data_IF_080141131618
#
_entry.id   IF_080141131618
#
_cell.length_a   1.000
_cell.length_b   1.000
_cell.length_c   1.000
_cell.angle_alpha   90.00
_cell.angle_beta   90.00
_cell.angle_gamma   90.00
#
_symmetry.space_group_name_H-M   'P 1'
#
loop_
_entity.id
_entity.type
_entity.pdbx_description
1 polymer ?
#
# COMPACT_ATOMS: atom_id res chain seq x y z
N UNK A 1 1.60 11.77 -23.96
CA UNK A 1 0.92 11.38 -22.70
C UNK A 1 0.09 12.56 -22.15
N UNK A 2 -1.16 12.08 -21.54
CA UNK A 2 -2.28 12.99 -20.72
C UNK A 2 -1.94 12.51 -19.76
N UNK A 3 -2.13 13.29 -18.79
CA UNK A 3 -2.46 13.32 -17.02
C UNK A 3 -3.79 13.58 -16.61
N UNK A 4 -4.69 12.77 -16.05
CA UNK A 4 -5.84 13.20 -15.75
C UNK A 4 -6.30 12.61 -14.49
N UNK A 5 -7.04 13.70 -13.84
CA UNK A 5 -7.68 13.08 -11.99
C UNK A 5 -8.10 11.61 -12.39
N UNK A 6 -8.13 10.92 -11.49
CA UNK A 6 -9.05 9.33 -11.30
C UNK A 6 -10.42 9.66 -10.95
N UNK A 7 -10.46 10.78 -10.60
CA UNK A 7 -12.29 11.11 -10.18
C UNK A 7 -12.85 11.59 -11.48
N UNK A 8 -12.53 11.69 -12.40
CA UNK A 8 -12.67 12.04 -13.92
C UNK A 8 -12.69 10.61 -14.88
N UNK A 9 -12.05 9.57 -14.32
CA UNK A 9 -11.90 8.66 -15.47
C UNK A 9 -12.73 7.12 -14.86
N UNK A 10 -13.48 6.98 -15.69
CA UNK A 10 -13.98 5.63 -15.83
C UNK A 10 -13.61 4.23 -15.51
N UNK A 11 -14.07 3.32 -14.67
CA UNK A 11 -14.29 2.00 -14.37
C UNK A 11 -13.40 0.96 -16.11
N UNK A 12 -14.43 1.91 -17.09
CA UNK A 12 -14.07 0.57 -17.93
C UNK A 12 -13.00 1.25 -18.59
N UNK A 13 -12.97 2.82 -18.53
CA UNK A 13 -11.57 3.33 -19.27
C UNK A 13 -9.84 3.02 -18.78
N UNK A 14 -10.35 2.31 -16.98
CA UNK A 14 -8.87 1.70 -16.04
C UNK A 14 -9.16 0.06 -16.32
N UNK A 15 -9.94 -0.51 -16.47
CA UNK A 15 -10.71 -2.01 -16.49
C UNK A 15 -9.19 -2.89 -17.37
N UNK A 16 -9.01 -2.30 -18.37
CA UNK A 16 -7.57 -3.50 -18.81
C UNK A 16 -6.11 -3.44 -18.25
N UNK A 17 -6.21 -1.87 -17.70
CA UNK A 17 -4.79 -1.68 -16.95
C UNK A 17 -4.89 -2.41 -15.41
N UNK A 18 -5.93 -2.39 -15.04
CA UNK A 18 -6.41 -3.31 -13.16
C UNK A 18 -6.39 -4.44 -13.72
N UNK A 19 -6.85 -5.15 -14.62
CA UNK A 19 -6.75 -6.53 -14.93
C UNK A 19 -5.30 -6.93 -15.13
N UNK A 20 -4.48 -6.07 -16.53
CA UNK A 20 -3.03 -6.66 -16.26
C UNK A 20 -2.22 -6.73 -15.04
N UNK A 21 -2.45 -5.20 -13.95
CA UNK A 21 -1.99 -5.51 -12.54
C UNK A 21 -2.48 -6.94 -11.87
N UNK A 22 -3.51 -7.21 -11.67
CA UNK A 22 -3.76 -8.26 -11.44
C UNK A 22 -3.37 -9.45 -11.67
N UNK A 23 -2.93 -9.66 -12.77
CA UNK A 23 -2.14 -10.55 -13.42
C UNK A 23 -0.69 -10.53 -12.80
N UNK A 24 -0.16 -10.22 -12.75
CA UNK A 24 1.05 -9.22 -12.10
C UNK A 24 1.42 -9.89 -10.49
N UNK A 25 0.25 -9.56 -10.33
CA UNK A 25 0.76 -9.36 -8.50
C UNK A 25 -0.01 -11.49 -8.50
N UNK A 26 -0.85 -11.99 -9.27
CA UNK A 26 -0.89 -13.38 -8.90
C UNK A 26 0.67 -14.18 -9.78
N UNK A 27 0.93 -13.38 -10.91
CA UNK A 27 2.67 -14.13 -11.58
C UNK A 27 3.79 -13.98 -11.01
N UNK A 28 3.91 -12.88 -10.29
CA UNK A 28 4.95 -12.65 -9.57
C UNK A 28 4.64 -13.21 -8.43
N UNK A 29 3.98 -12.48 -7.43
CA UNK A 29 3.58 -13.11 -6.01
C UNK A 29 3.08 -14.09 -5.48
N UNK A 30 1.71 -14.68 -6.38
CA UNK A 30 0.78 -15.78 -6.35
C UNK A 30 -0.22 -15.15 -5.19
N UNK A 31 -0.48 -13.58 -5.56
CA UNK A 31 -1.00 -13.22 -4.53
C UNK A 31 -2.59 -12.84 -5.24
N UNK A 32 -3.93 -13.26 -4.50
CA UNK A 32 -5.58 -12.83 -5.56
C UNK A 32 -5.45 -11.06 -5.01
N UNK A 33 -5.41 -10.47 -6.03
CA UNK A 33 -5.51 -9.32 -5.89
C UNK A 33 -6.94 -8.45 -6.47
N UNK A 34 -8.05 -9.41 -6.78
CA UNK A 34 -9.56 -9.60 -6.91
C UNK A 34 -10.07 -8.42 -5.98
N UNK A 35 -9.70 -8.95 -4.68
CA UNK A 35 -10.73 -8.11 -3.57
C UNK A 35 -10.42 -6.37 -3.62
N UNK A 36 -8.48 -5.81 -3.74
CA UNK A 36 -8.12 -4.97 -3.82
C UNK A 36 -8.76 -4.08 -4.92
N UNK A 37 -8.93 -4.93 -6.11
CA UNK A 37 -9.02 -4.47 -7.17
C UNK A 37 -10.52 -3.99 -7.29
N UNK A 38 -11.86 -4.98 -6.64
CA UNK A 38 -13.16 -4.12 -6.66
C UNK A 38 -13.16 -2.92 -5.81
N UNK A 39 -12.62 -2.90 -4.60
CA UNK A 39 -12.58 -2.12 -3.82
C UNK A 39 -12.17 -0.65 -4.78
N UNK A 40 -10.55 -0.78 -5.30
CA UNK A 40 -10.13 0.53 -6.53
C UNK A 40 -11.75 0.28 -7.33
N UNK A 41 -12.76 -0.29 -7.73
CA UNK A 41 -13.58 -0.01 -9.02
C UNK A 41 -14.80 0.80 -8.14
N UNK A 42 -14.63 0.50 -7.10
CA UNK A 42 -16.40 0.90 -6.36
C UNK A 42 -16.17 2.58 -5.61
N UNK A 43 -14.42 2.96 -5.31
CA UNK A 43 -14.04 4.28 -5.17
C UNK A 43 -13.93 4.85 -6.48
N UNK A 44 -13.61 4.23 -7.90
CA UNK A 44 -13.66 4.65 -9.08
C UNK A 44 -15.43 5.29 -9.82
N UNK A 45 -15.69 4.48 -9.08
CA UNK A 45 -17.66 4.58 -9.44
C UNK A 45 -18.58 5.67 -8.69
N UNK A 46 -17.90 6.11 -7.58
CA UNK A 46 -17.86 6.85 -6.81
C UNK A 46 -17.29 7.92 -6.92
N UNK A 47 -16.15 8.22 -7.88
CA UNK A 47 -15.24 9.08 -7.78
C UNK A 47 -14.78 9.86 -6.85
N UNK A 48 -14.39 8.71 -5.74
CA UNK A 48 -13.77 9.14 -4.71
C UNK A 48 -12.66 8.93 -4.61
N UNK A 49 -11.60 8.19 -5.49
CA UNK A 49 -10.23 7.71 -5.46
C UNK A 49 -9.34 8.99 -5.97
N UNK A 50 -9.06 9.48 -4.84
CA UNK A 50 -7.61 10.90 -5.25
C UNK A 50 -6.83 10.21 -6.09
N UNK A 51 -6.14 11.07 -6.95
CA UNK A 51 -4.83 9.94 -8.00
C UNK A 51 -4.80 10.14 -9.32
N UNK A 52 -4.07 10.37 -9.86
CA UNK A 52 -3.48 10.26 -11.18
C UNK A 52 -3.94 9.42 -12.35
N UNK A 53 -4.59 9.28 -13.71
CA UNK A 53 -4.08 8.39 -14.61
C UNK A 53 -3.36 9.03 -15.73
N UNK A 54 -2.55 8.50 -16.44
CA UNK A 54 -1.62 8.38 -17.72
C UNK A 54 -2.07 8.00 -18.69
N UNK A 55 -2.75 8.66 -19.81
CA UNK A 55 -3.34 8.24 -21.16
C UNK A 55 -2.08 8.27 -22.17
N UNK A 56 -2.10 7.21 -22.66
CA UNK A 56 -0.84 7.61 -24.05
C UNK A 56 -1.97 7.01 -24.89
N UNK A 57 -2.36 7.81 -26.06
CA UNK A 57 -2.87 7.22 -27.80
C UNK A 57 -4.57 6.94 -27.24
N UNK A 58 -4.72 7.10 -26.32
CA UNK A 58 -6.54 7.04 -25.76
C UNK A 58 -6.51 5.81 -24.67
N UNK A 59 -5.33 5.30 -24.64
CA UNK A 59 -5.36 4.02 -23.63
C UNK A 59 -4.48 4.35 -22.07
N UNK A 60 -5.45 3.88 -21.13
CA UNK A 60 -4.71 3.84 -19.64
C UNK A 60 -3.28 3.51 -20.02
N UNK A 61 -2.45 3.93 -19.59
CA UNK A 61 -0.76 3.43 -19.34
C UNK A 61 -0.26 3.13 -18.24
N UNK A 62 -0.84 4.08 -17.15
CA UNK A 62 -0.82 3.76 -15.86
C UNK A 62 -1.18 4.74 -14.97
N UNK A 63 -1.36 4.27 -13.13
CA UNK A 63 -1.99 4.77 -12.84
C UNK A 63 -1.57 5.36 -11.54
N UNK A 64 -1.91 5.83 -10.36
CA UNK A 64 -1.31 6.31 -9.08
C UNK A 64 -2.57 6.95 -8.06
N UNK A 65 -2.98 6.44 -6.94
CA UNK A 65 -3.56 6.64 -6.24
C UNK A 65 -2.92 6.83 -4.62
N UNK A 66 -3.67 7.74 -3.66
CA UNK A 66 -3.47 8.22 -2.87
C UNK A 66 -4.80 8.28 -1.96
N UNK A 67 -4.08 7.67 -0.69
CA UNK A 67 -5.10 8.39 0.46
C UNK A 67 -4.63 8.96 1.83
N UNK A 68 -5.44 9.91 1.99
CA UNK A 68 -5.56 11.17 3.13
C UNK A 68 -6.02 10.47 4.67
N UNK A 69 -5.17 10.35 5.48
CA UNK A 69 -5.34 9.91 7.08
C UNK A 69 -4.71 11.14 7.86
N UNK A 70 -5.72 12.36 8.19
CA UNK A 70 -5.60 13.39 9.38
C UNK A 70 -4.30 14.25 8.64
N UNK A 71 -3.04 13.90 9.31
CA UNK A 71 -1.60 14.92 8.55
C UNK A 71 -0.88 13.80 7.80
N UNK A 72 -1.23 12.79 7.48
CA UNK A 72 -0.60 11.73 6.75
C UNK A 72 -1.39 11.57 5.46
N UNK A 73 -0.27 11.34 4.52
CA UNK A 73 -1.14 10.75 3.23
C UNK A 73 0.03 9.55 2.77
N UNK A 74 -0.73 8.51 2.11
CA UNK A 74 -0.42 7.51 1.96
C UNK A 74 -0.57 7.27 0.55
N UNK A 75 0.74 6.54 0.03
CA UNK A 75 0.60 6.32 -2.02
C UNK A 75 0.16 4.87 -1.83
N UNK A 76 -1.17 4.77 -2.35
CA UNK A 76 -1.89 3.02 -2.07
C UNK A 76 -1.44 2.39 -3.33
N UNK A 77 -0.94 3.36 -4.28
CA UNK A 77 -0.91 2.21 -5.38
C UNK A 77 -0.04 3.25 -6.64
N UNK A 78 0.63 2.40 -7.42
CA UNK A 78 1.65 3.27 -8.65
C UNK A 78 1.95 1.91 -9.62
N UNK A 79 1.28 2.11 -10.67
CA UNK A 79 1.35 0.53 -11.76
C UNK A 79 1.13 1.70 -13.02
N UNK A 80 2.33 1.04 -13.89
CA UNK A 80 2.64 1.22 -15.34
C UNK A 80 2.33 -0.13 -16.14
N UNK A 81 1.22 -0.06 -17.17
CA UNK A 81 1.28 -1.18 -18.31
C UNK A 81 2.69 -1.46 -18.55
N UNK A 82 3.30 -2.30 -18.78
CA UNK A 82 4.72 -2.67 -19.39
C UNK A 82 4.85 -2.68 -20.87
N UNK A 83 3.78 -2.16 -21.62
CA UNK A 83 3.58 -1.66 -23.03
C UNK A 83 3.94 -0.35 -23.30
N UNK A 84 4.50 0.53 -21.97
CA UNK A 84 4.28 1.47 -22.05
C UNK A 84 6.04 2.06 -22.09
N UNK A 85 6.36 2.98 -21.76
CA UNK A 85 8.20 3.43 -21.43
C UNK A 85 7.48 4.08 -19.64
N UNK A 86 7.72 2.50 -18.92
CA UNK A 86 7.33 2.57 -17.63
C UNK A 86 8.17 3.56 -16.40
N UNK A 87 9.35 3.33 -17.09
CA UNK A 87 10.07 4.57 -15.76
C UNK A 87 9.57 6.14 -16.24
N UNK A 88 9.21 6.38 -17.14
CA UNK A 88 8.84 8.16 -17.58
C UNK A 88 7.61 8.30 -16.96
N UNK A 89 6.42 7.38 -17.10
CA UNK A 89 5.41 7.56 -16.83
C UNK A 89 5.05 7.46 -15.10
N UNK A 90 5.96 5.92 -14.51
CA UNK A 90 6.02 6.15 -13.15
C UNK A 90 6.52 7.85 -12.56
N UNK A 91 7.37 8.14 -13.13
CA UNK A 91 8.01 9.40 -12.51
C UNK A 91 7.12 10.46 -12.54
N UNK A 92 6.17 10.29 -14.02
CA UNK A 92 5.13 11.69 -13.70
C UNK A 92 4.11 11.05 -13.30
N UNK A 93 3.60 9.95 -12.92
CA UNK A 93 2.49 9.94 -11.83
C UNK A 93 2.70 10.26 -10.75
N UNK A 94 3.91 10.03 -9.86
CA UNK A 94 4.60 10.32 -8.74
C UNK A 94 4.90 11.41 -8.34
N UNK A 95 5.63 12.13 -9.38
CA UNK A 95 5.48 13.81 -9.43
C UNK A 95 3.86 14.64 -9.41
N UNK A 96 2.89 14.42 -10.01
CA UNK A 96 1.31 14.28 -9.56
C UNK A 96 0.51 14.11 -8.22
N UNK A 97 1.13 13.27 -8.07
CA UNK A 97 0.59 12.46 -6.89
C UNK A 97 1.52 13.32 -5.56
N UNK A 98 2.47 13.24 -5.65
CA UNK A 98 2.93 14.15 -4.68
C UNK A 98 2.78 15.55 -4.52
N UNK A 99 2.62 16.32 -5.99
CA UNK A 99 2.09 17.74 -5.80
C UNK A 99 0.76 17.62 -5.00
N UNK A 100 -0.48 16.97 -5.31
CA UNK A 100 -1.71 16.82 -5.09
C UNK A 100 -1.18 16.78 -3.33
N UNK A 101 -0.38 16.04 -2.75
CA UNK A 101 -0.32 15.59 -1.67
C UNK A 101 -0.04 16.82 -0.71
N UNK A 102 1.21 16.96 -1.19
CA UNK A 102 1.82 18.42 -0.66
C UNK A 102 1.23 20.00 -0.25
N UNK A 103 0.10 19.67 -1.43
CA UNK A 103 -1.09 20.81 -1.42
C UNK A 103 -1.69 20.94 -0.60
N UNK A 104 -1.92 19.65 0.13
CA UNK A 104 -2.68 19.34 1.62
C UNK A 104 -2.67 20.27 2.70
N UNK A 105 -2.95 21.33 3.25
CA UNK A 105 -2.35 21.97 4.75
C UNK A 105 -2.21 20.66 5.50
N UNK A 106 -1.14 21.57 6.31
CA UNK A 106 -0.19 20.63 7.75
C UNK A 106 -0.40 18.97 7.50
N UNK A 107 0.26 18.78 6.15
CA UNK A 107 0.60 17.64 5.31
C UNK A 107 2.64 17.10 6.34
N UNK A 108 2.23 16.38 7.20
CA UNK A 108 3.87 16.27 7.72
C UNK A 108 4.18 14.82 7.28
N UNK A 109 3.39 14.08 6.82
CA UNK A 109 4.18 12.99 6.65
C UNK A 109 3.37 11.92 5.09
N UNK A 110 4.51 11.71 4.49
CA UNK A 110 3.77 10.58 3.14
C UNK A 110 4.80 9.68 3.41
N UNK A 111 3.99 8.69 3.39
CA UNK A 111 4.16 7.09 3.00
C UNK A 111 3.82 6.41 2.17
N UNK A 112 4.67 5.20 1.11
CA UNK A 112 4.47 4.34 0.21
C UNK A 112 4.52 3.19 0.47
N UNK A 113 3.81 2.32 0.09
CA UNK A 113 4.22 0.81 -0.05
C UNK A 113 3.82 0.09 -1.50
N UNK A 114 4.66 0.46 -2.30
CA UNK A 114 4.57 0.06 -3.57
C UNK A 114 5.55 -1.40 -4.18
N UNK A 115 5.01 -2.24 -4.53
CA UNK A 115 5.21 -2.72 -5.43
C UNK A 115 6.33 -2.28 -6.51
N UNK A 116 7.38 -3.48 -7.14
CA UNK A 116 8.28 -3.11 -8.30
C UNK A 116 7.89 -3.61 -9.74
N UNK A 117 6.54 -2.98 -10.25
CA UNK A 117 6.03 -3.76 -11.27
C UNK A 117 6.08 -2.73 -11.93
N UNK A 118 6.14 -1.58 -11.72
CA UNK A 118 6.38 -0.09 -12.70
C UNK A 118 7.66 0.46 -13.31
N UNK A 119 8.89 -1.04 -12.95
CA UNK A 119 9.99 -0.44 -13.06
C UNK A 119 10.47 0.51 -11.88
N UNK A 120 11.99 1.04 -11.80
CA UNK A 120 12.65 1.64 -10.84
C UNK A 120 12.38 2.72 -10.96
N UNK A 121 11.70 2.72 -9.38
CA UNK A 121 11.35 4.22 -8.75
C UNK A 121 12.37 4.60 -7.43
N UNK A 122 13.13 3.71 -7.58
CA UNK A 122 14.09 4.25 -6.24
C UNK A 122 14.56 5.87 -6.46
N UNK A 123 15.12 6.12 -7.62
CA UNK A 123 15.89 7.05 -7.50
C UNK A 123 15.05 8.25 -7.80
N UNK A 124 13.71 8.58 -8.74
CA UNK A 124 12.29 9.21 -8.25
C UNK A 124 12.28 9.44 -7.01
N UNK A 125 11.99 8.27 -6.16
CA UNK A 125 11.69 8.70 -4.31
C UNK A 125 12.59 9.03 -3.98
N UNK A 126 14.03 9.05 -3.44
CA UNK A 126 15.30 9.57 -3.38
C UNK A 126 15.20 10.91 -3.51
N UNK A 127 15.28 11.17 -4.91
CA UNK A 127 14.99 12.49 -5.42
C UNK A 127 13.88 13.52 -5.09
N UNK A 128 12.74 13.27 -4.33
CA UNK A 128 11.64 13.52 -3.61
C UNK A 128 12.24 13.81 -2.09
N UNK A 129 12.96 13.02 -1.55
CA UNK A 129 13.01 13.24 0.00
C UNK A 129 12.99 11.88 0.74
N UNK A 130 12.40 10.91 0.32
CA UNK A 130 11.99 9.71 0.97
C UNK A 130 13.34 9.09 1.20
N UNK A 131 13.43 8.71 2.52
CA UNK A 131 13.90 7.30 3.08
C UNK A 131 13.60 6.04 2.42
N UNK A 132 13.93 5.23 1.70
CA UNK A 132 13.67 3.85 1.56
C UNK A 132 14.08 2.94 1.82
N UNK A 133 13.08 1.74 2.18
CA UNK A 133 13.07 0.83 3.01
C UNK A 133 12.92 -0.61 2.57
N UNK A 134 14.35 -1.55 1.83
CA UNK A 134 13.66 -2.52 1.14
C UNK A 134 13.14 -3.61 1.99
N UNK A 135 11.96 -4.42 1.61
CA UNK A 135 11.33 -5.57 2.25
C UNK A 135 11.19 -6.96 1.58
N UNK A 136 11.41 -7.62 2.26
CA UNK A 136 11.29 -9.27 1.28
C UNK A 136 9.78 -9.89 1.20
N UNK A 137 9.32 -9.96 0.07
CA UNK A 137 8.26 -10.81 -0.42
C UNK A 137 8.61 -11.95 0.15
N UNK A 138 7.87 -13.08 1.49
CA UNK A 138 8.46 -14.43 1.84
C UNK A 138 6.61 -15.28 0.78
N UNK A 139 7.33 -16.12 0.14
CA UNK A 139 6.13 -17.07 -0.10
C UNK A 139 5.82 -18.60 0.64
N UNK A 140 5.12 -19.36 1.14
CA UNK A 140 4.81 -20.55 2.40
C UNK A 140 4.30 -21.68 0.85
N UNK A 141 5.05 -22.63 0.79
CA UNK A 141 4.37 -23.87 -0.15
C UNK A 141 3.71 -24.55 0.88
N UNK A 142 2.15 -24.43 1.21
CA UNK A 142 1.42 -25.08 2.03
C UNK A 142 1.33 -26.56 1.16
N UNK A 143 1.66 -26.91 0.44
CA UNK A 143 2.01 -28.34 0.19
C UNK A 143 3.08 -29.34 0.28
N UNK A 144 4.29 -28.50 1.27
CA UNK A 144 5.39 -29.26 1.52
C UNK A 144 5.42 -29.49 2.92
N UNK A 145 5.25 -30.90 3.28
CA UNK A 145 5.30 -30.90 4.91
C UNK A 145 5.61 -30.05 5.93
N UNK A 146 4.64 -29.06 6.72
CA UNK A 146 5.21 -28.18 7.85
C UNK A 146 5.99 -28.46 8.44
N UNK A 147 7.26 -27.92 9.34
CA UNK A 147 8.23 -28.13 10.26
C UNK A 147 7.19 -29.13 11.65
N UNK A 148 7.76 -29.68 11.89
CA UNK A 148 7.64 -30.32 12.87
C UNK A 148 6.58 -29.73 14.20
N UNK A 149 5.19 -29.64 14.12
CA UNK A 149 4.71 -29.14 15.49
C UNK A 149 5.64 -28.36 16.49
N UNK A 150 5.69 -27.11 17.02
CA UNK A 150 6.20 -25.95 17.35
C UNK A 150 5.48 -26.32 18.91
N UNK A 151 5.76 -26.90 19.88
CA UNK A 151 4.69 -26.81 20.84
C UNK A 151 5.12 -25.53 21.72
N UNK A 152 3.89 -25.13 22.17
CA UNK A 152 4.24 -23.93 22.86
C UNK A 152 5.30 -23.85 24.26
N UNK A 153 5.89 -23.43 24.45
CA UNK A 153 6.73 -23.45 25.17
C UNK A 153 5.83 -23.06 27.16
N UNK A 154 6.70 -24.22 27.78
CA UNK A 154 5.97 -24.18 29.12
C UNK A 154 6.29 -22.63 30.06
N UNK A 155 5.12 -22.46 30.42
CA UNK A 155 4.77 -21.00 30.82
C UNK A 155 4.08 -20.20 29.90
N UNK A 156 3.53 -20.40 28.47
CA UNK A 156 3.16 -19.59 27.70
C UNK A 156 1.62 -20.00 27.36
N UNK A 157 0.80 -19.84 27.20
CA UNK A 157 -0.49 -19.91 27.12
C UNK A 157 -0.92 -19.56 25.66
N UNK A 158 -1.58 -19.76 24.88
CA UNK A 158 -2.78 -19.54 23.75
C UNK A 158 -3.96 -19.20 24.04
N UNK A 159 -4.41 -17.83 23.19
CA UNK A 159 -5.89 -17.82 24.13
C UNK A 159 -6.28 -16.96 22.64
N UNK A 160 -7.72 -16.54 22.70
CA UNK A 160 -8.43 -16.62 21.79
C UNK A 160 -8.45 -15.13 22.01
N UNK A 161 -8.53 -14.25 20.93
CA UNK A 161 -8.63 -12.64 20.97
C UNK A 161 -10.08 -12.62 22.03
N UNK A 162 -9.70 -11.38 22.66
CA UNK A 162 -11.05 -10.77 23.56
C UNK A 162 -10.68 -9.05 23.64
N UNK A 163 -11.76 -9.01 24.07
CA UNK A 163 -11.51 -6.70 24.26
C UNK A 163 -10.39 -6.22 25.12
N UNK A 164 -10.34 -7.33 26.01
CA UNK A 164 -9.69 -6.86 26.97
C UNK A 164 -8.13 -6.90 26.73
N UNK A 165 -7.68 -7.54 25.62
CA UNK A 165 -6.58 -7.48 25.40
C UNK A 165 -5.88 -6.13 24.67
N UNK A 166 -7.06 -5.39 23.77
CA UNK A 166 -6.92 -4.44 23.36
C UNK A 166 -5.76 -3.42 24.14
N UNK A 167 -5.65 -2.73 25.18
CA UNK A 167 -4.77 -1.95 25.91
C UNK A 167 -3.60 -2.62 25.90
N UNK A 168 -3.48 -3.84 26.96
CA UNK A 168 -2.19 -4.73 26.80
C UNK A 168 -1.55 -5.01 25.78
N UNK A 169 -2.27 -5.16 24.58
CA UNK A 169 -1.70 -5.22 22.92
C UNK A 169 -1.03 -4.07 22.54
N UNK A 170 -1.74 -3.35 22.20
CA UNK A 170 -1.11 -1.78 21.97
C UNK A 170 -0.27 -1.60 22.58
N UNK A 171 0.17 -1.78 24.04
CA UNK A 171 1.29 -1.31 24.45
C UNK A 171 2.57 -2.26 24.45
N UNK A 172 2.09 -3.79 24.12
CA UNK A 172 3.14 -4.66 23.72
C UNK A 172 3.57 -4.13 22.34
N UNK A 173 2.89 -3.80 21.59
CA UNK A 173 3.08 -3.50 20.38
C UNK A 173 4.61 -2.09 20.12
N UNK A 174 3.83 -1.18 20.74
CA UNK A 174 4.24 0.20 21.08
C UNK A 174 5.60 -0.47 21.67
N UNK A 175 5.87 -0.92 22.82
CA UNK A 175 7.23 -1.27 23.80
C UNK A 175 8.66 -1.98 22.34
N UNK A 176 7.51 -3.14 21.61
CA UNK A 176 8.91 -4.27 20.78
C UNK A 176 9.22 -3.28 20.07
N UNK A 177 8.21 -2.03 19.31
CA UNK A 177 8.92 -1.73 17.88
C UNK A 177 9.61 -0.42 18.43
N UNK A 178 9.73 0.12 19.74
CA UNK A 178 10.47 1.02 20.00
C UNK A 178 11.83 0.97 19.58
N UNK A 179 12.53 1.97 18.89
CA UNK A 179 14.09 1.91 18.20
C UNK A 179 14.19 0.81 17.14
N UNK A 180 13.03 0.33 16.89
CA UNK A 180 13.19 -0.57 15.46
C UNK A 180 12.41 0.04 14.11
N UNK A 181 13.04 -0.48 13.10
CA UNK A 181 13.21 -0.16 11.71
C UNK A 181 11.48 0.03 10.94
N UNK A 182 10.58 -0.77 11.77
CA UNK A 182 9.22 -0.91 11.43
C UNK A 182 8.21 0.89 11.96
N UNK A 183 8.89 0.99 12.87
CA UNK A 183 8.38 2.13 13.88
C UNK A 183 8.93 3.31 12.66
N UNK A 184 9.93 3.61 12.05
CA UNK A 184 10.18 4.08 11.05
C UNK A 184 9.28 4.15 10.23
N UNK A 185 9.24 3.17 9.38
CA UNK A 185 8.25 2.94 8.48
C UNK A 185 6.71 3.06 8.64
N UNK A 186 6.48 2.57 9.57
CA UNK A 186 4.49 2.75 10.21
C UNK A 186 4.65 3.54 11.40
N UNK A 187 4.25 4.62 11.03
CA UNK A 187 3.57 5.77 12.38
C UNK A 187 3.06 5.09 13.60
N UNK A 188 2.01 4.20 13.15
CA UNK A 188 0.90 3.73 14.16
C UNK A 188 1.68 2.80 15.39
N UNK A 189 3.36 2.57 15.26
CA UNK A 189 4.00 1.55 15.82
C UNK A 189 4.38 2.62 16.89
N UNK A 190 4.13 4.13 16.46
CA UNK A 190 5.12 5.12 17.31
C UNK A 190 4.55 5.78 18.54
N UNK A 191 3.53 4.95 18.94
CA UNK A 191 2.78 5.65 19.90
C UNK A 191 1.65 4.08 20.13
N UNK A 192 1.20 4.50 21.91
CA UNK A 192 0.24 3.70 22.19
C UNK A 192 -1.21 3.29 21.38
N UNK A 193 -1.54 4.62 21.38
CA UNK A 193 -2.65 5.34 20.47
C UNK A 193 -2.72 5.00 18.91
N UNK A 194 -2.00 5.07 18.34
CA UNK A 194 -1.47 4.47 17.03
C UNK A 194 -1.81 2.89 16.70
N UNK A 195 -0.92 2.24 17.49
CA UNK A 195 -1.09 0.73 18.19
C UNK A 195 -2.26 0.30 18.24
N UNK A 196 -2.85 0.95 18.87
CA UNK A 196 -4.30 0.69 19.43
C UNK A 196 -5.58 1.01 18.08
N UNK A 197 -5.39 1.52 17.34
CA UNK A 197 -5.96 2.05 16.26
C UNK A 197 -5.85 1.04 14.89
N UNK A 198 -4.40 0.55 15.05
CA UNK A 198 -3.90 -0.27 14.33
C UNK A 198 -4.73 -2.19 14.60
N UNK A 199 -4.59 -2.56 16.27
CA UNK A 199 -5.23 -3.55 16.27
C UNK A 199 -6.45 -3.34 15.94
N UNK A 200 -7.60 -2.60 16.13
CA UNK A 200 -8.89 -2.06 15.65
C UNK A 200 -9.18 -2.13 14.39
N UNK A 201 -8.19 -1.77 13.90
CA UNK A 201 -8.77 -1.80 11.98
C UNK A 201 -8.26 -4.07 11.96
N UNK A 202 -7.47 -4.47 12.81
CA UNK A 202 -7.24 -5.57 11.76
C UNK A 202 -8.52 -6.88 12.89
N UNK A 203 -8.58 -5.95 13.78
CA UNK A 203 -9.65 -7.21 14.56
C UNK A 203 -11.26 -6.58 13.87
N UNK A 204 -11.38 -5.31 13.89
CA UNK A 204 -12.83 -5.22 13.73
C UNK A 204 -13.39 -5.40 12.61
N UNK A 205 -12.69 -5.56 11.50
CA UNK A 205 -12.81 -5.90 9.72
C UNK A 205 -12.90 -7.00 9.87
#
# INVERSE_FOLDING_TARGET
MNIVDLRQTTVRQLEPLLEEESRHWRKELHWDYRGALELIKRFLEAHALAGSVAFENGNAAGYSFYVMEEQKGLIGGLYVSAQFPQAQIAQRLLEETLFSMRAVPQMERIEAQLMPFSGPIDSPLRDQGFRLYTRQFMLLDLQKPAAPNSTVPSGFRVDRWHDRYFEPCAKLIYLSYANHVDGEINDQYRSISGALRFLKNIILL
#
